data_IF_217390252658
#
_entry.id   IF_217390252658
#
_cell.length_a   1.000
_cell.length_b   1.000
_cell.length_c   1.000
_cell.angle_alpha   90.00
_cell.angle_beta   90.00
_cell.angle_gamma   90.00
#
_symmetry.space_group_name_H-M   'P 1'
#
loop_
_entity.id
_entity.type
_entity.pdbx_description
1 polymer ?
#
# COMPACT_ATOMS: atom_id res chain seq x y z
N UNK A 1 3.89 -0.49 15.43
CA UNK A 1 3.70 0.75 15.04
C UNK A 1 2.77 1.32 13.80
N UNK A 2 2.03 2.05 13.60
CA UNK A 2 1.37 2.69 12.31
C UNK A 2 1.56 3.86 11.82
N UNK A 3 1.45 3.66 10.33
CA UNK A 3 1.78 4.97 9.38
C UNK A 3 0.26 5.38 8.60
N UNK A 4 0.17 6.11 8.82
CA UNK A 4 -0.97 6.27 7.79
C UNK A 4 0.29 7.02 6.27
N UNK A 5 -0.17 6.75 5.34
CA UNK A 5 0.44 7.04 3.86
C UNK A 5 -0.30 7.79 2.78
N UNK A 6 -0.21 8.99 2.44
CA UNK A 6 -0.88 9.60 0.98
C UNK A 6 -0.23 9.29 0.47
N UNK A 7 -1.64 8.82 -0.93
CA UNK A 7 -0.45 8.35 -2.28
C UNK A 7 -0.59 6.34 -2.46
N UNK A 8 -1.62 5.53 -2.65
CA UNK A 8 -1.26 4.42 -3.24
C UNK A 8 -1.31 3.81 -4.71
N UNK A 9 -0.30 4.73 -5.36
CA UNK A 9 -0.09 4.81 -6.51
C UNK A 9 1.69 3.96 -6.34
N UNK A 10 2.57 3.86 -7.13
CA UNK A 10 3.09 2.61 -8.09
C UNK A 10 4.89 3.11 -6.80
N UNK A 11 5.01 4.81 -6.67
CA UNK A 11 5.81 4.81 -5.73
C UNK A 11 5.48 4.71 -3.90
N UNK A 12 4.47 5.38 -3.91
CA UNK A 12 3.88 4.67 -2.32
C UNK A 12 3.38 2.79 -2.12
N UNK A 13 3.27 2.57 -3.00
CA UNK A 13 3.23 0.86 -2.61
C UNK A 13 4.72 0.21 -2.79
N UNK A 14 5.52 0.25 -4.02
CA UNK A 14 6.61 -0.09 -4.37
C UNK A 14 7.60 -0.02 -4.17
N UNK A 15 7.64 1.25 -3.26
CA UNK A 15 8.77 1.94 -2.45
C UNK A 15 8.55 2.37 -1.16
N UNK A 16 8.15 3.48 -0.65
CA UNK A 16 7.42 3.75 0.62
C UNK A 16 6.55 2.99 1.57
N UNK A 17 5.35 2.33 1.38
CA UNK A 17 4.81 1.35 1.67
C UNK A 17 5.50 0.06 1.86
N UNK A 18 6.27 -0.51 0.79
CA UNK A 18 7.20 -1.90 1.17
C UNK A 18 7.97 -1.40 2.22
N UNK A 19 8.70 -0.16 1.90
CA UNK A 19 9.66 -0.06 3.06
C UNK A 19 9.28 -0.11 4.85
N UNK A 20 8.03 0.62 4.99
CA UNK A 20 7.17 0.43 6.05
C UNK A 20 6.97 -0.77 6.73
N UNK A 21 6.46 -1.65 5.63
CA UNK A 21 6.44 -2.94 6.04
C UNK A 21 7.22 -3.61 6.49
N UNK A 22 8.83 -3.85 5.67
CA UNK A 22 9.57 -4.31 5.82
C UNK A 22 10.22 -3.77 7.76
N UNK A 23 9.76 -2.90 7.58
CA UNK A 23 9.66 -2.00 9.24
C UNK A 23 9.13 -2.78 10.09
N UNK A 24 8.34 -3.34 9.90
CA UNK A 24 7.13 -4.13 10.81
C UNK A 24 5.95 -3.13 11.32
N UNK A 25 6.22 -1.82 10.16
CA UNK A 25 5.24 -0.71 10.38
C UNK A 25 3.63 -1.36 9.80
N UNK A 26 2.55 -0.68 10.26
CA UNK A 26 1.18 -1.22 9.53
C UNK A 26 0.90 0.35 8.89
N UNK A 27 1.03 -0.15 7.52
CA UNK A 27 0.64 1.16 6.93
C UNK A 27 -0.84 1.05 6.01
N UNK A 28 -1.19 2.10 6.34
CA UNK A 28 -2.74 2.19 5.82
C UNK A 28 -2.74 3.67 4.50
N UNK A 29 -3.43 3.10 3.59
CA UNK A 29 -3.01 4.22 1.98
C UNK A 29 -4.39 4.78 2.05
N UNK A 30 -4.37 6.17 1.72
CA UNK A 30 -5.00 7.01 1.35
C UNK A 30 -4.98 7.70 0.24
N UNK A 31 -5.88 7.58 -0.81
CA UNK A 31 -5.87 7.98 -1.94
C UNK A 31 -7.11 7.98 -2.72
N UNK A 32 -7.40 9.03 -4.09
CA UNK A 32 -8.75 9.31 -4.22
C UNK A 32 -8.97 8.44 -5.56
N UNK A 33 -7.70 7.19 -5.71
CA UNK A 33 -8.55 6.35 -6.93
C UNK A 33 -9.12 5.21 -5.92
N UNK A 34 -10.25 5.64 -5.77
CA UNK A 34 -10.86 4.43 -5.34
C UNK A 34 -10.99 2.66 -5.76
N UNK A 35 -10.81 2.28 -7.05
CA UNK A 35 -10.51 1.16 -7.26
C UNK A 35 -9.46 0.62 -6.89
N UNK A 36 -8.35 1.37 -6.62
CA UNK A 36 -6.66 0.84 -6.25
C UNK A 36 -6.84 0.46 -4.96
N UNK A 37 -7.49 1.61 -3.55
CA UNK A 37 -8.21 1.19 -2.99
C UNK A 37 -8.66 0.04 -2.29
N UNK A 38 -9.91 -0.30 -3.41
CA UNK A 38 -10.89 -1.28 -3.20
C UNK A 38 -10.08 -2.68 -3.44
N UNK A 39 -8.84 -2.56 -4.25
CA UNK A 39 -8.33 -3.87 -4.69
C UNK A 39 -7.29 -4.53 -3.58
N UNK A 40 -7.06 -3.04 -3.00
CA UNK A 40 -5.98 -3.45 -1.42
C UNK A 40 -6.44 -3.73 -0.54
N UNK A 41 -8.05 -3.30 -0.07
CA UNK A 41 -8.87 -3.40 0.70
C UNK A 41 -9.23 -4.99 0.52
N UNK A 42 -9.74 -5.63 -1.11
CA UNK A 42 -9.96 -6.76 -1.01
C UNK A 42 -8.83 -7.73 -0.87
N UNK A 43 -7.64 -7.64 -1.11
CA UNK A 43 -6.50 -8.60 -1.31
C UNK A 43 -5.87 -8.70 0.04
N UNK A 44 -5.80 -7.50 0.58
CA UNK A 44 -4.90 -7.46 1.86
C UNK A 44 -3.26 -7.52 1.81
N UNK A 45 -2.97 -7.79 0.65
CA UNK A 45 -1.88 -7.71 0.00
C UNK A 45 -1.53 -7.24 -1.36
N UNK A 46 -0.13 -7.08 -1.47
CA UNK A 46 0.27 -6.99 -2.86
C UNK A 46 1.31 -7.61 -3.30
N UNK A 47 1.93 -7.42 -4.75
CA UNK A 47 3.02 -8.05 -5.32
C UNK A 47 3.71 -6.79 -5.36
N UNK A 48 5.31 -6.19 -5.25
CA UNK A 48 6.30 -5.87 -5.23
C UNK A 48 6.95 -6.68 -6.35
N UNK A 49 7.21 -6.21 -8.02
CA UNK A 49 8.30 -6.80 -8.32
C UNK A 49 9.30 -6.00 -8.52
N UNK A 50 10.35 -6.56 -8.08
CA UNK A 50 12.49 -5.78 -7.95
C UNK A 50 13.09 -6.62 -9.31
N UNK A 51 13.49 -5.63 -9.85
CA UNK A 51 13.93 -5.86 -11.04
C UNK A 51 15.42 -5.09 -10.95
N UNK A 52 16.47 -6.25 -11.10
CA UNK A 52 17.33 -6.28 -11.04
C UNK A 52 18.36 -7.48 -12.15
N UNK A 53 19.79 -7.33 -11.46
CA UNK A 53 20.34 -8.44 -11.82
C UNK A 53 19.70 -9.98 -11.40
N UNK A 54 18.94 -9.80 -10.36
CA UNK A 54 18.50 -10.98 -9.94
C UNK A 54 16.66 -10.55 -9.22
N UNK A 55 15.54 -11.00 -10.66
CA UNK A 55 14.67 -10.80 -10.68
C UNK A 55 13.96 -11.46 -9.54
N UNK A 56 12.96 -10.71 -8.86
CA UNK A 56 12.28 -11.14 -7.27
C UNK A 56 11.00 -10.63 -7.19
N UNK A 57 9.97 -11.36 -6.99
CA UNK A 57 8.60 -10.42 -6.21
C UNK A 57 8.89 -10.92 -4.96
N UNK A 58 8.20 -10.04 -4.28
CA UNK A 58 7.64 -9.89 -2.65
C UNK A 58 6.37 -9.45 -2.61
N UNK A 59 6.04 -10.33 -1.44
CA UNK A 59 4.29 -10.12 -1.29
C UNK A 59 4.57 -8.90 -0.17
N UNK A 60 3.76 -7.56 -0.07
CA UNK A 60 3.81 -6.60 0.85
C UNK A 60 2.70 -6.89 1.60
N UNK A 61 1.88 -7.53 2.87
CA UNK A 61 1.05 -7.36 3.59
C UNK A 61 0.13 -6.07 4.05
N UNK A 62 -0.83 -5.81 3.90
CA UNK A 62 -1.21 -4.70 4.38
C UNK A 62 -2.70 -5.14 5.33
N UNK A 63 -2.83 -5.09 6.95
CA UNK A 63 -3.39 -5.69 7.97
C UNK A 63 -4.73 -4.38 8.23
N UNK A 64 -4.55 -3.16 8.17
CA UNK A 64 -5.86 -2.40 8.53
C UNK A 64 -5.90 -1.53 7.38
N UNK A 65 -6.63 -0.80 7.00
CA UNK A 65 -7.30 0.25 5.79
C UNK A 65 -8.12 0.86 6.30
N UNK A 66 -8.41 1.97 5.90
CA UNK A 66 -9.40 3.19 6.42
C UNK A 66 -9.94 3.61 4.63
N UNK A 67 -10.96 4.04 4.22
CA UNK A 67 -11.81 4.39 3.04
C UNK A 67 -12.03 5.76 3.82
N UNK A 68 -11.65 6.97 2.73
CA UNK A 68 -12.69 7.92 3.74
C UNK A 68 -13.77 8.22 2.81
N UNK A 69 -14.91 7.75 3.50
CA UNK A 69 -16.40 8.78 2.95
C UNK A 69 -16.37 10.26 3.13
N UNK A 70 -15.84 10.89 3.02
CA UNK A 70 -16.22 12.43 3.14
C UNK A 70 -16.35 12.86 1.73
N UNK A 71 -17.54 13.10 1.47
CA UNK A 71 -18.30 14.21 0.63
C UNK A 71 -17.45 15.71 1.18
N UNK A 72 -16.50 15.94 0.82
CA UNK A 72 -16.26 17.26 1.02
C UNK A 72 -17.49 18.41 0.67
N UNK A 73 -18.13 19.43 1.58
CA UNK A 73 -18.89 20.30 1.24
C UNK A 73 -18.25 20.97 0.30
#
# INVERSE_FOLDING_TARGET
MNALHFGAGNIGRGFIGKLLADARIFVTFADINQTQIDQINQNKQYCVKIVGDDSRVEIVKTLRQLTRKTKMP
#
